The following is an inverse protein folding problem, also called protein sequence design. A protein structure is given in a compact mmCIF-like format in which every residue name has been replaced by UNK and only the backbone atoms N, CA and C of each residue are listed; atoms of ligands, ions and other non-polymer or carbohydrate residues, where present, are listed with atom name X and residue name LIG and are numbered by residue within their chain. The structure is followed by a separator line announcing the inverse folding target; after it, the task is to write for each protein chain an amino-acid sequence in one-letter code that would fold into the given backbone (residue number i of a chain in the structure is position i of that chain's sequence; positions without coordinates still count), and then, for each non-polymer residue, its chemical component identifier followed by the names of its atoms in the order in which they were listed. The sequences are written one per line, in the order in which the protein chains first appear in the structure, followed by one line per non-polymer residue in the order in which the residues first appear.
data_IF_754207966824
#
_entry.id   IF_754207966824
#
_cell.length_a   1.000
_cell.length_b   1.000
_cell.length_c   1.000
_cell.angle_alpha   90.00
_cell.angle_beta   90.00
_cell.angle_gamma   90.00
#
_symmetry.space_group_name_H-M   'P 1'
#
loop_
_entity.id
_entity.type
_entity.pdbx_description
1 polymer ?
#
# COMPACT_ATOMS: atom_id res chain seq x y z
N UNK A 1 -72.51 39.65 15.93
CA UNK A 1 -71.64 38.94 17.02
C UNK A 1 -70.88 37.88 15.29
N UNK A 2 -69.39 38.66 15.56
CA UNK A 2 -68.60 37.93 13.94
C UNK A 2 -67.94 36.99 14.50
N UNK A 3 -67.89 35.89 13.71
CA UNK A 3 -67.65 34.59 14.11
C UNK A 3 -66.14 34.49 13.28
N UNK A 4 -65.22 34.85 14.07
CA UNK A 4 -63.52 34.64 13.24
C UNK A 4 -63.47 33.07 13.02
N UNK A 5 -63.05 32.89 11.78
CA UNK A 5 -62.47 31.51 11.75
C UNK A 5 -60.99 31.23 11.49
N UNK A 6 -60.42 30.70 12.20
CA UNK A 6 -59.22 30.55 12.48
C UNK A 6 -58.60 29.47 11.49
N UNK A 7 -58.11 29.00 10.28
CA UNK A 7 -57.76 28.24 9.88
C UNK A 7 -56.74 27.64 10.15
N UNK A 8 -56.13 26.38 10.45
CA UNK A 8 -54.33 26.13 10.81
C UNK A 8 -53.74 26.27 9.49
N UNK A 9 -52.43 27.14 9.28
CA UNK A 9 -51.98 26.70 8.40
C UNK A 9 -50.96 25.65 8.87
N UNK A 10 -50.67 24.06 8.04
CA UNK A 10 -49.98 23.33 8.15
C UNK A 10 -48.55 23.57 7.50
N UNK A 11 -47.83 23.38 8.14
CA UNK A 11 -46.31 24.17 7.53
C UNK A 11 -46.36 22.56 7.46
N UNK A 12 -46.01 22.13 6.32
CA UNK A 12 -45.24 21.00 5.63
C UNK A 12 -43.53 21.25 5.67
N UNK A 13 -43.15 20.77 6.35
CA UNK A 13 -41.73 20.24 6.64
C UNK A 13 -41.33 19.18 5.43
N UNK A 14 -41.35 19.51 4.03
CA UNK A 14 -40.21 18.51 3.71
C UNK A 14 -39.07 18.30 3.87
N UNK A 15 -39.09 17.07 4.66
CA UNK A 15 -37.20 16.46 4.84
C UNK A 15 -36.31 16.64 3.17
N UNK A 16 -36.03 17.46 2.70
CA UNK A 16 -35.11 16.63 1.76
C UNK A 16 -34.08 15.78 2.29
N UNK A 17 -34.21 14.38 2.44
CA UNK A 17 -33.49 13.30 2.46
C UNK A 17 -32.80 13.44 1.36
N UNK A 18 -31.16 13.83 1.12
CA UNK A 18 -30.06 13.73 0.56
C UNK A 18 -29.86 12.16 0.25
N UNK A 19 -30.41 11.29 -0.40
CA UNK A 19 -30.27 10.21 -0.64
C UNK A 19 -28.91 10.31 -1.56
N UNK A 20 -27.61 10.50 -0.86
CA UNK A 20 -26.51 10.62 -1.78
C UNK A 20 -26.23 8.87 -2.50
N UNK A 21 -26.61 8.99 -3.55
CA UNK A 21 -26.25 7.77 -3.89
C UNK A 21 -24.81 7.47 -4.16
N UNK A 22 -24.18 6.53 -3.54
CA UNK A 22 -22.68 6.18 -3.38
C UNK A 22 -23.17 5.59 -5.03
N UNK A 23 -22.73 6.18 -5.91
CA UNK A 23 -21.93 5.84 -7.21
C UNK A 23 -20.40 5.01 -6.94
N UNK A 24 -20.72 3.56 -7.20
CA UNK A 24 -19.71 2.64 -7.53
C UNK A 24 -19.03 3.39 -8.51
N UNK A 25 -17.21 3.42 -7.77
CA UNK A 25 -16.07 3.58 -8.71
C UNK A 25 -15.53 2.77 -9.45
N UNK A 26 -15.05 2.74 -10.35
CA UNK A 26 -14.14 1.60 -10.60
C UNK A 26 -12.77 1.99 -10.98
N UNK A 27 -11.74 1.38 -10.53
CA UNK A 27 -10.28 1.63 -10.43
C UNK A 27 -9.47 0.56 -11.07
N UNK A 28 -8.23 0.74 -11.48
CA UNK A 28 -7.44 -0.05 -12.27
C UNK A 28 -6.50 -0.32 -11.48
N UNK A 29 -5.80 -1.31 -11.69
CA UNK A 29 -4.27 -2.04 -10.92
C UNK A 29 -3.61 -2.30 -12.12
N UNK A 30 -2.10 -2.11 -12.12
CA UNK A 30 -1.53 -3.16 -12.89
C UNK A 30 -0.90 -3.66 -12.64
N UNK A 31 -0.51 -5.09 -13.05
CA UNK A 31 0.29 -5.94 -12.77
C UNK A 31 1.66 -5.21 -13.97
N UNK A 32 2.45 -4.74 -14.09
CA UNK A 32 3.46 -4.22 -15.15
C UNK A 32 4.60 -5.33 -15.12
N UNK A 33 5.36 -5.00 -16.37
CA UNK A 33 6.11 -5.77 -17.38
C UNK A 33 7.12 -5.97 -15.98
N UNK A 34 7.73 -7.51 -15.60
CA UNK A 34 8.48 -7.73 -14.91
C UNK A 34 8.35 -8.69 -13.71
N UNK A 35 6.68 -8.08 -13.06
CA UNK A 35 6.62 -8.27 -11.85
C UNK A 35 6.97 -9.99 -11.30
N UNK A 36 7.35 -10.64 -12.46
CA UNK A 36 7.38 -12.33 -12.48
C UNK A 36 8.40 -12.39 -11.41
N UNK A 37 9.54 -11.36 -11.69
CA UNK A 37 10.95 -12.01 -11.21
C UNK A 37 11.32 -10.71 -10.00
N UNK A 38 11.52 -11.55 -9.03
CA UNK A 38 11.84 -11.02 -8.10
C UNK A 38 13.08 -10.23 -7.50
N UNK A 39 13.76 -10.64 -8.86
CA UNK A 39 15.33 -10.00 -8.65
C UNK A 39 15.37 -8.75 -9.63
N UNK A 40 14.55 -8.31 -10.75
CA UNK A 40 14.85 -7.42 -11.12
C UNK A 40 14.52 -6.28 -10.19
N UNK A 41 15.25 -5.58 -10.14
CA UNK A 41 15.28 -4.36 -9.81
C UNK A 41 15.04 -3.28 -10.47
N UNK A 42 13.32 -3.42 -10.49
CA UNK A 42 12.40 -2.57 -11.50
C UNK A 42 12.53 -1.12 -10.30
N UNK A 43 12.27 -0.02 -10.61
CA UNK A 43 12.63 1.31 -10.28
C UNK A 43 11.90 1.60 -8.96
N UNK A 44 10.88 0.64 -9.02
CA UNK A 44 9.38 1.02 -8.41
C UNK A 44 9.50 -0.26 -6.69
N UNK A 45 10.11 -1.30 -6.98
CA UNK A 45 9.54 -2.47 -6.09
C UNK A 45 8.47 -2.78 -6.17
N UNK A 46 7.62 -2.46 -7.36
CA UNK A 46 6.16 -3.03 -7.41
C UNK A 46 5.62 -3.37 -8.10
N UNK A 47 5.13 -4.64 -7.95
CA UNK A 47 4.61 -5.35 -8.35
C UNK A 47 3.39 -5.64 -9.16
N UNK A 48 2.58 -4.50 -8.15
CA UNK A 48 0.69 -3.86 -8.52
C UNK A 48 1.22 -2.59 -8.98
N UNK A 49 0.47 -1.84 -9.59
CA UNK A 49 0.69 -0.40 -9.77
C UNK A 49 -0.55 0.29 -9.78
N UNK A 50 -1.31 0.74 -8.71
CA UNK A 50 -0.60 1.36 -7.55
C UNK A 50 -0.38 0.10 -6.58
N UNK A 51 0.61 -0.21 -5.81
CA UNK A 51 0.62 -1.37 -4.57
C UNK A 51 -0.46 -1.20 -3.76
N UNK A 52 -1.03 -0.24 -3.59
CA UNK A 52 -1.61 0.24 -2.26
C UNK A 52 -3.05 1.05 -2.89
N UNK A 53 -4.09 0.77 -2.87
CA UNK A 53 -5.43 1.59 -3.38
C UNK A 53 -6.34 2.00 -2.37
N UNK A 54 -7.07 3.07 -2.18
CA UNK A 54 -7.80 3.32 -1.40
C UNK A 54 -9.65 3.53 -2.27
N UNK A 55 -10.21 2.75 -1.43
CA UNK A 55 -11.66 2.61 -2.79
C UNK A 55 -13.06 2.51 -1.57
N UNK A 56 -14.03 2.91 -1.89
CA UNK A 56 -15.37 2.86 -1.28
C UNK A 56 -16.21 1.42 -1.11
N UNK A 57 -16.91 1.22 -0.65
CA UNK A 57 -17.87 0.31 -0.64
C UNK A 57 -18.52 0.46 -1.27
N UNK A 58 -18.56 -0.59 -2.62
CA UNK A 58 -19.30 -0.45 -3.24
C UNK A 58 -18.21 -0.23 -4.49
N UNK A 59 -17.21 -0.14 -4.84
CA UNK A 59 -16.24 0.20 -5.87
C UNK A 59 -15.60 -1.23 -6.59
N UNK A 60 -15.21 -0.53 -7.30
CA UNK A 60 -14.64 -2.31 -8.27
C UNK A 60 -13.41 -1.94 -8.71
N UNK A 61 -12.27 -3.02 -8.48
CA UNK A 61 -11.05 -2.85 -8.95
C UNK A 61 -10.81 -3.98 -10.03
N UNK A 62 -10.10 -3.54 -10.88
CA UNK A 62 -10.04 -4.45 -12.26
C UNK A 62 -8.36 -4.28 -12.39
N UNK A 63 -7.53 -5.53 -12.02
CA UNK A 63 -6.34 -6.08 -12.17
C UNK A 63 -6.00 -5.75 -13.71
N UNK A 64 -4.91 -5.36 -14.59
CA UNK A 64 -4.94 -5.77 -15.55
C UNK A 64 -3.77 -6.53 -16.14
N UNK A 65 -3.32 -7.76 -16.38
CA UNK A 65 -2.16 -7.99 -16.76
C UNK A 65 -1.28 -7.72 -18.03
N UNK A 66 0.05 -6.63 -17.46
CA UNK A 66 0.75 -6.37 -18.67
C UNK A 66 2.21 -6.93 -18.62
N UNK A 67 2.21 -7.94 -17.17
CA UNK A 67 3.18 -8.92 -17.50
C UNK A 67 3.24 -10.21 -18.21
N UNK A 68 4.37 -10.58 -18.76
CA UNK A 68 4.49 -11.40 -20.15
C UNK A 68 4.19 -13.42 -19.37
N UNK A 69 4.03 -13.12 -18.00
CA UNK A 69 3.80 -14.29 -16.98
C UNK A 69 2.06 -14.07 -16.58
N UNK A 70 1.54 -15.28 -16.28
CA UNK A 70 0.11 -15.14 -15.76
C UNK A 70 0.25 -15.25 -14.50
N UNK A 71 -0.60 -14.61 -13.98
CA UNK A 71 -0.91 -13.99 -12.36
C UNK A 71 -2.14 -14.86 -12.19
N UNK A 72 -2.66 -14.67 -10.69
CA UNK A 72 -3.47 -14.48 -10.08
C UNK A 72 -3.92 -13.87 -9.38
N UNK A 73 -5.18 -13.18 -8.59
CA UNK A 73 -5.42 -12.20 -7.43
C UNK A 73 -5.90 -13.10 -6.12
N UNK A 74 -5.04 -13.23 -5.30
CA UNK A 74 -6.10 -13.78 -4.11
C UNK A 74 -5.99 -13.15 -2.86
N UNK A 75 -6.79 -13.16 -1.92
CA UNK A 75 -6.82 -12.74 -1.06
C UNK A 75 -5.93 -13.14 -0.06
N UNK A 76 -5.09 -12.88 0.88
CA UNK A 76 -4.43 -13.12 1.84
C UNK A 76 -2.72 -12.55 1.93
N UNK A 77 -1.87 -13.33 2.66
CA UNK A 77 -0.70 -12.57 2.95
C UNK A 77 0.47 -13.55 2.14
N UNK A 78 1.04 -12.95 1.15
CA UNK A 78 2.06 -13.94 0.73
C UNK A 78 3.38 -13.83 1.32
N UNK A 79 4.51 -13.93 0.48
CA UNK A 79 5.85 -14.38 1.68
C UNK A 79 6.33 -13.32 1.42
N UNK A 80 6.30 -11.92 1.05
CA UNK A 80 6.62 -10.63 1.07
C UNK A 80 8.46 -10.82 -0.37
N UNK A 81 8.62 -9.85 -0.38
CA UNK A 81 10.00 -10.09 -1.39
C UNK A 81 11.30 -11.21 -0.93
N UNK A 82 11.07 -10.84 0.40
CA UNK A 82 12.50 -11.84 1.01
C UNK A 82 12.09 -13.31 0.95
N UNK A 83 10.47 -13.91 1.13
CA UNK A 83 9.80 -15.35 1.20
C UNK A 83 10.75 -15.87 -0.33
N UNK A 84 10.93 -15.67 -1.62
CA UNK A 84 11.47 -16.18 -2.54
C UNK A 84 13.21 -16.68 -1.96
N UNK A 85 13.89 -16.02 -0.95
CA UNK A 85 15.30 -16.80 -0.76
C UNK A 85 15.11 -17.78 0.14
N UNK A 86 13.91 -18.05 0.95
CA UNK A 86 13.45 -19.06 1.58
C UNK A 86 12.18 -20.25 1.15
N UNK A 87 12.64 -21.32 0.87
CA UNK A 87 12.04 -22.07 -0.17
C UNK A 87 11.11 -22.79 0.46
N UNK A 88 11.16 -22.89 1.97
CA UNK A 88 10.28 -23.62 2.60
C UNK A 88 9.39 -22.95 3.25
N UNK A 89 9.19 -21.57 3.22
CA UNK A 89 7.56 -21.07 3.74
C UNK A 89 7.00 -20.24 2.26
N UNK A 90 7.19 -20.45 1.24
CA UNK A 90 6.75 -20.15 0.06
C UNK A 90 5.64 -20.24 -0.58
N UNK A 91 4.39 -20.44 0.21
CA UNK A 91 3.20 -19.82 -0.47
C UNK A 91 2.04 -19.68 -0.22
N UNK A 92 2.57 -18.31 0.81
CA UNK A 92 1.32 -17.71 0.94
C UNK A 92 0.52 -17.92 1.71
N UNK A 93 -0.70 -16.94 2.46
CA UNK A 93 -1.51 -17.82 3.64
C UNK A 93 -2.95 -16.89 2.84
N UNK A 94 -3.55 -17.71 1.86
CA UNK A 94 -5.06 -17.22 1.63
C UNK A 94 -6.16 -16.98 2.81
N UNK A 95 -6.71 -16.07 2.87
CA UNK A 95 -7.85 -15.81 3.73
C UNK A 95 -9.35 -16.79 2.71
N UNK A 96 -9.11 -16.38 1.68
CA UNK A 96 -10.34 -17.16 0.95
C UNK A 96 -11.62 -15.85 0.79
N UNK A 97 -11.21 -14.70 0.72
CA UNK A 97 -12.21 -13.65 0.67
C UNK A 97 -12.50 -13.66 -0.35
N UNK A 98 -11.70 -13.26 -1.76
CA UNK A 98 -11.19 -13.30 -2.90
C UNK A 98 -10.37 -14.64 -3.69
N UNK A 99 -10.44 -14.92 -4.93
CA UNK A 99 -9.35 -15.64 -5.79
C UNK A 99 -9.96 -15.12 -7.13
N UNK A 100 -8.99 -14.54 -7.94
CA UNK A 100 -9.10 -15.11 -9.05
C UNK A 100 -8.72 -16.08 -9.74
N UNK A 101 -8.98 -16.95 -10.83
CA UNK A 101 -8.38 -17.93 -11.42
C UNK A 101 -7.24 -17.34 -11.97
N UNK A 102 -5.77 -18.18 -13.09
CA UNK A 102 -4.96 -17.53 -13.61
C UNK A 102 -5.71 -16.70 -14.61
N UNK A 103 -4.91 -15.65 -14.90
CA UNK A 103 -5.16 -14.70 -15.86
C UNK A 103 -4.13 -14.38 -16.76
N UNK A 104 -4.09 -14.52 -18.49
CA UNK A 104 -2.25 -14.31 -19.23
C UNK A 104 -2.56 -12.45 -19.35
N UNK A 105 -1.43 -12.99 -20.20
CA UNK A 105 -0.98 -11.24 -21.01
C UNK A 105 -2.24 -11.00 -21.43
N UNK A 106 -2.33 -9.32 -20.77
CA UNK A 106 -3.31 -8.98 -21.67
C UNK A 106 -4.96 -8.97 -21.14
N UNK A 107 -5.06 -9.89 -20.59
CA UNK A 107 -6.06 -10.36 -19.58
C UNK A 107 -6.23 -9.45 -18.45
N UNK A 108 -7.50 -9.58 -17.88
CA UNK A 108 -7.92 -9.00 -16.85
C UNK A 108 -8.69 -9.48 -15.65
N UNK A 109 -8.95 -9.36 -14.39
CA UNK A 109 -9.95 -9.60 -13.36
C UNK A 109 -10.73 -8.77 -12.26
N UNK A 110 -11.81 -8.48 -12.36
CA UNK A 110 -12.43 -7.35 -11.45
C UNK A 110 -12.85 -8.17 -10.15
N UNK A 111 -12.63 -7.19 -9.04
CA UNK A 111 -13.38 -7.42 -8.08
C UNK A 111 -14.73 -6.23 -6.95
N UNK A 112 -15.46 -6.74 -6.85
CA UNK A 112 -15.93 -5.32 -5.90
C UNK A 112 -16.19 -5.78 -4.90
N UNK A 113 -15.78 -4.43 -3.79
CA UNK A 113 -15.58 -4.29 -2.13
C UNK A 113 -17.14 -4.13 -1.93
N UNK A 114 -17.47 -5.23 -1.25
CA UNK A 114 -19.01 -4.39 -0.71
C UNK A 114 -18.77 -4.80 0.90
N UNK A 115 -17.78 -4.50 2.00
CA UNK A 115 -17.30 -4.72 2.92
C UNK A 115 -16.05 -3.74 3.32
N UNK A 116 -16.03 -2.86 4.35
CA UNK A 116 -14.64 -1.88 5.05
C UNK A 116 -14.20 -3.10 5.14
N UNK A 117 -12.64 -2.82 5.06
CA UNK A 117 -11.91 -3.42 5.26
C UNK A 117 -10.36 -3.05 5.11
N UNK A 118 -9.39 -4.24 5.27
CA UNK A 118 -7.97 -3.88 5.04
C UNK A 118 -7.99 -5.30 4.37
N UNK A 119 -7.66 -5.49 2.82
CA UNK A 119 -7.74 -6.58 2.28
C UNK A 119 -6.15 -6.73 1.54
N UNK A 120 -5.35 -7.33 2.21
CA UNK A 120 -4.28 -7.98 1.37
C UNK A 120 -4.73 -8.69 0.66
N UNK A 121 -3.26 -9.08 -0.45
CA UNK A 121 -3.64 -10.28 -1.55
C UNK A 121 -2.40 -10.22 -2.28
N UNK A 122 -2.32 -10.84 -2.80
CA UNK A 122 -1.01 -11.64 -3.22
C UNK A 122 -1.34 -12.90 -4.56
N UNK A 123 0.02 -12.70 -5.77
CA UNK A 123 -0.41 -14.26 -6.67
C UNK A 123 0.21 -15.48 -6.06
N UNK A 124 -0.72 -16.66 -6.12
CA UNK A 124 -0.20 -17.36 -5.64
C UNK A 124 0.73 -18.23 -6.25
N UNK A 125 1.00 -18.39 -7.47
CA UNK A 125 1.92 -18.57 -8.25
C UNK A 125 3.20 -17.59 -8.20
N UNK A 126 3.23 -16.55 -7.76
CA UNK A 126 4.56 -15.46 -7.51
C UNK A 126 4.43 -14.90 -5.74
N UNK A 127 4.49 -16.08 -5.20
CA UNK A 127 4.17 -15.19 -3.54
C UNK A 127 4.39 -13.83 -3.24
N UNK A 128 6.04 -13.64 -3.63
CA UNK A 128 6.44 -12.22 -3.48
C UNK A 128 5.69 -10.84 -3.72
N UNK A 129 4.89 -11.15 -4.09
CA UNK A 129 4.11 -10.06 -5.52
C UNK A 129 2.76 -10.02 -4.27
N UNK A 130 2.75 -8.81 -3.40
CA UNK A 130 1.64 -8.44 -2.81
C UNK A 130 1.19 -6.84 -2.94
N UNK A 131 -0.30 -6.82 -2.26
CA UNK A 131 -0.70 -5.24 -2.62
C UNK A 131 -2.04 -5.48 -1.65
N UNK A 132 -2.50 -4.66 -1.25
CA UNK A 132 -3.60 -3.97 -0.47
C UNK A 132 -4.50 -2.83 -0.95
N UNK A 133 -5.61 -3.28 -0.82
CA UNK A 133 -6.76 -2.56 -0.89
C UNK A 133 -7.36 -1.95 0.22
N UNK A 134 -7.90 -0.93 0.52
CA UNK A 134 -8.21 -0.28 1.63
C UNK A 134 -9.79 0.05 1.64
N UNK A 135 -10.46 -0.14 1.89
CA UNK A 135 -11.91 0.16 1.88
C UNK A 135 -12.64 0.94 2.73
N UNK A 136 -13.20 2.32 2.60
CA UNK A 136 -13.75 2.68 3.90
C UNK A 136 -12.92 3.52 4.98
N UNK A 137 -11.16 2.70 4.42
CA UNK A 137 -10.32 3.34 5.90
C UNK A 137 -9.93 4.62 5.53
N UNK A 138 -9.79 5.23 6.46
CA UNK A 138 -9.58 7.08 6.86
C UNK A 138 -7.69 6.61 6.34
N UNK A 139 -7.38 7.34 5.08
CA UNK A 139 -6.15 6.92 4.92
C UNK A 139 -5.54 7.93 5.97
N UNK A 140 -4.47 7.21 6.82
CA UNK A 140 -3.90 7.76 8.02
C UNK A 140 -2.84 8.45 7.38
N UNK A 141 -2.91 9.95 7.89
CA UNK A 141 -2.16 10.87 7.43
C UNK A 141 -0.83 11.20 7.88
N UNK A 142 0.09 10.10 7.02
CA UNK A 142 1.12 9.30 7.43
C UNK A 142 1.83 9.96 5.80
N UNK A 143 3.86 9.37 6.12
CA UNK A 143 4.23 10.27 7.14
C UNK A 143 3.78 11.74 7.69
N UNK A 144 4.59 11.79 8.57
CA UNK A 144 4.19 13.29 9.22
C UNK A 144 6.03 13.63 9.85
N UNK A 145 6.37 15.11 9.71
CA UNK A 145 7.72 15.52 10.16
C UNK A 145 7.63 15.48 11.78
N UNK A 146 8.23 16.26 12.44
CA UNK A 146 8.44 16.45 14.30
C UNK A 146 7.53 17.60 14.43
N UNK A 147 7.32 18.03 13.06
CA UNK A 147 6.01 19.56 13.09
C UNK A 147 5.01 19.32 12.70
N UNK A 148 4.50 18.33 12.48
CA UNK A 148 3.21 17.68 12.20
C UNK A 148 3.42 17.82 10.66
N UNK A 149 4.37 18.13 9.47
CA UNK A 149 3.83 18.27 8.02
C UNK A 149 3.86 16.65 7.78
N UNK A 150 2.79 16.68 6.40
CA UNK A 150 2.88 15.51 6.01
C UNK A 150 4.13 15.10 4.86
N UNK A 151 4.54 14.25 5.22
CA UNK A 151 5.47 13.57 4.42
C UNK A 151 4.81 12.90 3.12
N UNK A 152 6.27 12.89 2.11
CA UNK A 152 5.76 11.73 0.60
C UNK A 152 6.99 10.69 0.87
N UNK A 153 6.43 9.85 0.43
CA UNK A 153 7.18 8.57 0.14
C UNK A 153 7.83 8.86 -0.80
N UNK A 154 9.44 8.51 -1.13
CA UNK A 154 10.38 7.91 -0.10
C UNK A 154 10.41 9.32 0.35
N UNK A 155 10.85 9.80 2.11
CA UNK A 155 11.40 10.22 2.85
C UNK A 155 12.54 10.73 2.47
N UNK A 156 13.04 12.19 1.50
CA UNK A 156 14.29 12.67 1.28
C UNK A 156 15.38 13.03 2.50
N UNK A 157 16.27 12.26 3.15
CA UNK A 157 17.55 13.49 3.78
C UNK A 157 18.40 13.01 3.33
N UNK A 158 19.35 14.20 3.47
CA UNK A 158 20.52 13.93 3.42
C UNK A 158 22.15 14.50 4.45
N UNK A 159 22.51 13.76 4.19
CA UNK A 159 23.71 13.97 5.81
C UNK A 159 24.37 15.75 5.89
N UNK A 160 24.46 15.32 7.15
CA UNK A 160 25.35 16.95 7.26
C UNK A 160 25.91 17.51 6.38
N UNK A 161 27.13 16.04 6.32
CA UNK A 161 28.19 16.94 5.08
C UNK A 161 27.87 16.89 3.70
N UNK A 162 26.61 16.81 3.20
CA UNK A 162 25.60 16.61 1.87
C UNK A 162 26.56 15.50 1.27
N UNK A 163 27.28 14.39 1.72
CA UNK A 163 27.98 13.48 1.24
C UNK A 163 27.23 12.01 0.68
N UNK A 164 25.66 11.90 1.55
CA UNK A 164 24.81 11.02 0.85
C UNK A 164 23.27 11.28 1.37
N UNK A 165 22.57 11.25 -0.17
CA UNK A 165 21.70 11.27 0.27
C UNK A 165 21.00 9.96 0.42
N UNK A 166 19.89 9.75 1.28
CA UNK A 166 19.12 8.62 1.80
C UNK A 166 17.58 8.82 1.35
N UNK A 167 17.18 7.95 0.50
CA UNK A 167 15.77 7.90 0.48
C UNK A 167 15.38 6.52 1.16
N UNK A 168 14.52 7.05 2.69
CA UNK A 168 13.99 6.18 3.52
C UNK A 168 12.12 5.74 2.82
N UNK A 169 11.55 4.82 3.05
CA UNK A 169 10.29 4.48 2.99
C UNK A 169 10.09 3.11 4.23
N UNK A 170 8.93 2.85 3.81
CA UNK A 170 8.24 1.81 4.67
C UNK A 170 7.10 0.88 4.05
N UNK A 171 6.61 0.16 4.13
CA UNK A 171 5.93 -1.15 3.65
C UNK A 171 5.35 -2.19 4.78
N UNK A 172 4.15 -2.21 4.84
CA UNK A 172 2.94 -1.15 4.21
C UNK A 172 2.35 0.27 5.09
N UNK A 173 2.05 1.60 4.38
CA UNK A 173 3.01 2.63 4.86
C UNK A 173 2.05 2.71 6.09
N UNK A 174 0.70 2.20 6.34
CA UNK A 174 0.20 2.14 7.78
C UNK A 174 0.46 1.43 8.69
N UNK A 175 1.38 1.40 9.05
CA UNK A 175 2.19 0.55 10.34
C UNK A 175 1.13 0.40 11.26
N UNK A 176 0.75 -1.36 11.67
CA UNK A 176 -0.19 -1.74 12.76
C UNK A 176 0.70 -2.40 13.70
N UNK A 177 0.53 -2.61 14.94
CA UNK A 177 0.80 -3.30 15.79
C UNK A 177 0.60 -5.17 15.78
N UNK A 178 1.54 -5.72 16.33
CA UNK A 178 1.92 -7.04 15.48
C UNK A 178 1.93 -7.32 14.31
N UNK A 179 2.23 -6.71 12.95
CA UNK A 179 2.09 -6.71 11.70
C UNK A 179 3.77 -6.50 11.44
N UNK A 180 4.20 -6.88 10.61
CA UNK A 180 5.49 -6.74 10.01
C UNK A 180 5.69 -5.68 9.30
N UNK A 181 6.79 -4.57 9.37
CA UNK A 181 7.27 -4.02 8.78
C UNK A 181 8.19 -3.45 7.82
N UNK A 182 8.39 -3.26 6.37
CA UNK A 182 9.53 -3.67 5.80
C UNK A 182 9.73 -2.27 5.72
N UNK A 183 11.45 -1.87 6.31
CA UNK A 183 11.95 -0.42 5.99
C UNK A 183 12.65 -0.82 5.25
N UNK A 184 12.78 0.74 4.05
CA UNK A 184 13.55 0.37 2.68
C UNK A 184 13.62 1.89 2.80
N UNK A 185 15.35 1.14 2.53
CA UNK A 185 16.77 2.28 2.88
C UNK A 185 17.25 2.33 1.44
N UNK A 186 17.82 3.89 0.55
CA UNK A 186 18.57 3.69 -0.42
C UNK A 186 19.47 4.42 -0.20
N UNK A 187 20.53 4.51 -0.49
CA UNK A 187 21.54 5.19 -0.10
C UNK A 187 22.41 6.17 -1.79
N UNK A 188 22.46 7.76 -2.20
CA UNK A 188 23.22 7.94 -3.00
C UNK A 188 23.91 8.90 -2.98
N UNK A 189 25.33 9.38 -4.19
CA UNK A 189 25.54 10.08 -3.65
C UNK A 189 25.44 11.28 -4.15
N UNK A 190 26.58 12.61 -4.29
CA UNK A 190 26.00 13.50 -4.47
C UNK A 190 25.34 13.90 -5.93
N UNK A 191 25.39 12.64 -6.62
CA UNK A 191 25.13 13.10 -8.29
C UNK A 191 24.34 12.12 -8.56
N UNK A 192 23.56 11.63 -7.77
CA UNK A 192 22.59 10.68 -7.69
C UNK A 192 22.78 9.74 -8.13
N UNK A 193 23.94 8.82 -7.66
CA UNK A 193 24.66 7.37 -8.13
C UNK A 193 24.33 6.32 -6.94
N UNK A 194 23.56 5.36 -6.92
CA UNK A 194 24.12 4.59 -5.87
C UNK A 194 24.85 4.03 -5.68
N UNK A 195 24.94 4.29 -4.03
CA UNK A 195 26.32 3.22 -3.35
C UNK A 195 26.27 2.29 -3.93
N UNK A 196 27.32 1.63 -3.90
CA UNK A 196 27.53 -0.29 -4.00
C UNK A 196 27.81 -0.94 -2.49
N UNK A 197 27.99 -0.28 -1.25
CA UNK A 197 27.83 -0.50 -0.43
C UNK A 197 27.80 0.55 1.19
N UNK A 198 27.57 0.88 2.20
CA UNK A 198 27.41 1.70 3.07
C UNK A 198 26.66 0.89 4.38
N UNK A 199 27.41 1.07 5.10
CA UNK A 199 27.36 0.99 6.78
C UNK A 199 26.80 1.26 7.51
N UNK A 200 25.89 1.29 8.06
CA UNK A 200 24.89 2.63 8.84
C UNK A 200 24.04 1.82 9.84
N UNK A 201 24.11 2.44 11.33
CA UNK A 201 22.97 1.61 11.83
C UNK A 201 21.46 2.36 12.24
N UNK A 202 20.38 1.95 12.75
CA UNK A 202 19.28 1.90 12.38
C UNK A 202 19.14 2.22 14.66
N UNK A 203 18.21 3.28 14.84
CA UNK A 203 17.76 3.07 15.56
C UNK A 203 15.98 3.58 15.74
N UNK A 204 15.24 3.00 16.24
CA UNK A 204 13.87 3.36 16.41
C UNK A 204 13.86 3.83 17.79
N UNK A 205 13.27 5.26 17.85
CA UNK A 205 13.06 5.40 19.12
C UNK A 205 11.05 5.70 19.03
N UNK A 206 10.78 5.47 20.45
CA UNK A 206 9.15 5.37 20.70
C UNK A 206 9.19 6.37 21.78
N UNK A 207 8.47 7.43 21.81
CA UNK A 207 8.56 8.36 23.01
C UNK A 207 9.50 8.65 23.91
N UNK A 208 10.75 8.78 23.09
CA UNK A 208 12.54 8.94 24.23
C UNK A 208 12.66 7.76 23.86
N UNK A 209 11.78 6.92 23.89
CA UNK A 209 12.83 5.55 24.30
C UNK A 209 13.03 4.63 23.34
N UNK A 210 14.71 3.92 23.71
CA UNK A 210 14.94 3.15 22.12
C UNK A 210 14.23 1.74 22.54
N UNK A 211 13.42 1.18 21.19
CA UNK A 211 13.01 0.17 21.25
C UNK A 211 13.31 -0.66 20.35
N UNK A 212 14.54 -0.44 19.25
CA UNK A 212 14.97 -0.76 18.51
C UNK A 212 16.40 -0.29 18.26
N UNK A 213 17.26 -1.59 17.39
CA UNK A 213 18.76 -1.04 17.48
C UNK A 213 19.67 -2.37 16.50
N UNK A 214 19.85 -1.72 15.21
CA UNK A 214 20.72 -2.84 14.50
C UNK A 214 22.30 -2.09 14.41
N UNK A 215 22.90 -2.43 14.41
CA UNK A 215 24.13 -1.81 14.40
C UNK A 215 25.54 -2.41 13.58
N UNK A 216 25.87 -1.62 12.74
CA UNK A 216 26.77 -2.07 11.32
C UNK A 216 25.69 -2.70 10.02
N UNK A 217 24.73 -2.71 10.24
CA UNK A 217 23.69 -2.79 9.04
C UNK A 217 24.20 -2.53 7.75
N UNK A 218 24.73 -3.48 7.03
CA UNK A 218 25.34 -3.03 5.26
C UNK A 218 24.53 -3.07 4.04
N UNK A 219 24.49 -2.37 3.64
CA UNK A 219 23.30 -2.51 2.60
C UNK A 219 24.27 -3.04 1.30
N UNK A 220 23.40 -3.51 0.42
CA UNK A 220 23.60 -4.80 -0.87
C UNK A 220 23.81 -2.96 -1.97
N UNK A 221 23.56 -3.42 -3.27
CA UNK A 221 23.91 -2.48 -4.44
C UNK A 221 22.90 -1.94 -4.37
N UNK A 222 22.64 -0.49 -3.69
CA UNK A 222 21.95 0.56 -4.05
C UNK A 222 20.77 0.88 -3.15
N UNK A 223 20.84 0.08 -2.36
CA UNK A 223 19.72 -0.01 -0.98
C UNK A 223 19.72 -1.16 -0.12
N UNK A 224 18.90 -1.36 1.00
CA UNK A 224 19.09 -2.39 1.96
C UNK A 224 17.19 -2.58 2.26
N UNK A 225 16.85 -2.76 3.02
CA UNK A 225 15.32 -3.83 3.27
C UNK A 225 15.67 -4.32 4.59
N UNK A 226 14.71 -3.74 6.16
CA UNK A 226 14.62 -3.81 7.24
C UNK A 226 13.60 -4.11 7.78
#
# INVERSE_FOLDING_TARGET
MKCFLFLPTAICVMLLTNSESAFSEQHDVLIPFGSYDPRLNTPTDVWYEPPEIFVSVGDTITWFNEDKETHNITSGEGTGRFGWTDLSESYGDPTGFFSSELFATGESWSFTFNERGIFRYYCTVHPWMEGIVYVDQLVPDYPHDAKGNKQQFPILQVTPDQSVEINFSWEPKVIRTYKKVNFIYRFYDVNDLPFKKIQYDIIIIQNGKEVFRDENAVSGFGGDYR
#
